data_IF_216362402688
#
_entry.id   IF_216362402688
#
_cell.length_a   1.000
_cell.length_b   1.000
_cell.length_c   1.000
_cell.angle_alpha   90.00
_cell.angle_beta   90.00
_cell.angle_gamma   90.00
#
_symmetry.space_group_name_H-M   'P 1'
#
loop_
_entity.id
_entity.type
_entity.pdbx_description
1 polymer ?
#
# COMPACT_ATOMS: atom_id res chain seq x y z
N UNK A 1 0.75 34.26 -8.50
CA UNK A 1 0.36 33.24 -8.94
C UNK A 1 0.62 31.95 -8.24
N UNK A 2 2.00 31.29 -7.68
CA UNK A 2 2.64 30.46 -7.04
C UNK A 2 1.90 30.59 -5.38
N UNK A 3 1.89 32.07 -4.86
CA UNK A 3 1.47 31.82 -3.44
C UNK A 3 -0.30 31.16 -3.26
N UNK A 4 -1.21 31.29 -4.76
CA UNK A 4 -2.48 30.75 -4.57
C UNK A 4 -2.85 29.22 -4.67
N UNK A 5 -1.31 28.62 -5.63
CA UNK A 5 -1.40 27.47 -5.38
C UNK A 5 -1.42 26.73 -4.18
N UNK A 6 0.24 27.39 -3.66
CA UNK A 6 0.34 27.04 -2.57
C UNK A 6 -0.71 26.81 -1.20
N UNK A 7 -1.56 27.77 -1.17
CA UNK A 7 -2.77 27.92 -0.34
C UNK A 7 -3.60 27.25 -0.39
N UNK A 8 -3.98 26.92 -1.60
CA UNK A 8 -5.04 25.79 -2.51
C UNK A 8 -4.86 24.40 -1.91
N UNK A 9 -3.53 23.94 -2.13
CA UNK A 9 -3.02 22.85 -1.69
C UNK A 9 -2.85 22.38 -0.44
N UNK A 10 -2.25 23.96 0.27
CA UNK A 10 -2.30 23.86 2.05
C UNK A 10 -3.94 23.42 2.40
N UNK A 11 -4.74 24.24 1.89
CA UNK A 11 -5.88 24.10 2.57
C UNK A 11 -6.92 22.95 2.51
N UNK A 12 -6.56 22.33 0.83
CA UNK A 12 -7.01 20.87 0.85
C UNK A 12 -6.29 19.90 1.68
N UNK A 13 -5.39 19.80 1.48
CA UNK A 13 -4.16 19.02 2.71
C UNK A 13 -4.75 19.27 4.72
N UNK A 14 -4.89 19.99 4.54
CA UNK A 14 -5.74 20.66 5.85
C UNK A 14 -7.02 19.70 6.46
N UNK A 15 -7.71 20.24 5.49
CA UNK A 15 -9.36 19.63 5.19
C UNK A 15 -9.17 18.53 5.04
N UNK A 16 -8.38 17.50 4.32
CA UNK A 16 -8.42 16.02 4.07
C UNK A 16 -8.06 15.85 5.84
N UNK A 17 -6.79 16.00 6.57
CA UNK A 17 -6.45 15.64 8.12
C UNK A 17 -7.59 15.57 8.58
N UNK A 18 -8.61 16.87 8.53
CA UNK A 18 -9.97 16.85 9.61
C UNK A 18 -10.39 16.29 8.89
N UNK A 19 -11.07 15.14 8.01
CA UNK A 19 -11.31 14.48 7.59
C UNK A 19 -11.26 13.10 7.76
N UNK A 20 -9.92 13.01 7.91
CA UNK A 20 -8.65 12.05 8.37
C UNK A 20 -9.40 11.60 9.56
N UNK A 21 -9.13 12.79 10.55
CA UNK A 21 -9.13 12.42 12.33
C UNK A 21 -10.63 12.41 12.47
N UNK A 22 -11.04 12.67 11.65
CA UNK A 22 -12.98 12.34 11.94
C UNK A 22 -13.19 11.05 11.62
N UNK A 23 -12.94 10.34 10.53
CA UNK A 23 -13.07 8.92 10.15
C UNK A 23 -12.54 8.10 11.86
N UNK A 24 -10.97 8.37 12.35
CA UNK A 24 -10.80 7.66 13.24
C UNK A 24 -11.46 7.77 14.28
N UNK A 25 -12.41 9.34 14.76
CA UNK A 25 -12.73 9.07 15.73
C UNK A 25 -14.47 8.33 15.59
N UNK A 26 -14.90 8.45 14.45
CA UNK A 26 -15.94 7.62 13.79
C UNK A 26 -15.80 5.91 14.30
N UNK A 27 -14.29 5.44 13.74
CA UNK A 27 -13.99 4.03 13.91
C UNK A 27 -14.04 3.66 15.48
N UNK A 28 -13.62 4.66 15.85
CA UNK A 28 -13.39 4.54 17.56
C UNK A 28 -14.94 4.18 18.50
N UNK A 29 -15.55 5.27 17.69
CA UNK A 29 -16.81 5.51 18.91
C UNK A 29 -17.83 3.80 18.19
N UNK A 30 -17.41 3.54 16.93
CA UNK A 30 -18.29 2.63 16.74
C UNK A 30 -17.94 1.31 16.88
N UNK A 31 -16.51 0.69 16.78
CA UNK A 31 -16.15 -0.41 16.91
C UNK A 31 -15.66 -0.62 18.42
N UNK A 32 -15.32 0.26 18.97
CA UNK A 32 -14.92 1.18 19.98
C UNK A 32 -13.78 0.02 20.77
N UNK A 33 -13.22 0.26 21.87
CA UNK A 33 -11.78 -0.84 22.30
C UNK A 33 -12.46 -2.20 22.64
N UNK A 34 -11.58 -2.94 21.81
CA UNK A 34 -11.74 -4.30 22.12
C UNK A 34 -11.02 -4.94 21.03
N UNK A 35 -11.62 -6.42 21.20
CA UNK A 35 -11.06 -7.21 20.04
C UNK A 35 -10.98 -7.19 18.51
N UNK A 36 -12.36 -6.70 18.08
CA UNK A 36 -12.17 -6.55 16.80
C UNK A 36 -11.68 -5.07 16.68
N UNK A 37 -11.26 -4.01 17.29
CA UNK A 37 -10.55 -2.71 16.94
C UNK A 37 -9.38 -3.41 17.01
N UNK A 38 -8.50 -4.06 17.73
CA UNK A 38 -7.24 -4.34 17.60
C UNK A 38 -7.15 -5.63 16.29
N UNK A 39 -8.06 -6.67 16.25
CA UNK A 39 -7.93 -7.08 14.91
C UNK A 39 -8.08 -6.50 13.69
N UNK A 40 -8.53 -5.40 13.62
CA UNK A 40 -8.56 -4.49 12.61
C UNK A 40 -7.45 -3.48 12.04
N UNK A 41 -7.02 -3.12 13.50
CA UNK A 41 -5.48 -2.51 13.67
C UNK A 41 -4.41 -3.13 12.76
N UNK A 42 -4.68 -4.34 13.30
CA UNK A 42 -3.00 -5.36 12.73
C UNK A 42 -3.46 -5.85 11.74
N UNK A 43 -4.52 -6.20 11.05
CA UNK A 43 -4.43 -6.46 10.04
C UNK A 43 -4.09 -5.19 8.72
N UNK A 44 -4.27 -4.04 9.21
CA UNK A 44 -4.26 -3.42 8.38
C UNK A 44 -2.41 -2.91 8.17
N UNK A 45 -2.26 -3.37 9.55
CA UNK A 45 -0.26 -2.45 9.56
C UNK A 45 0.41 -3.24 8.78
N UNK A 46 0.50 -4.80 7.57
CA UNK A 46 1.41 -5.19 7.12
C UNK A 46 0.93 -4.82 6.12
N UNK A 47 -0.35 -4.89 5.17
CA UNK A 47 -0.66 -3.77 3.95
C UNK A 47 0.15 -2.50 3.94
N UNK A 48 -0.41 -2.05 4.62
CA UNK A 48 0.60 -0.27 5.00
C UNK A 48 2.16 -0.51 4.41
N UNK A 49 2.56 -1.27 5.52
CA UNK A 49 4.34 -1.20 5.76
C UNK A 49 4.40 -1.40 4.07
N UNK A 50 3.97 -2.76 3.41
CA UNK A 50 4.07 -2.78 2.16
C UNK A 50 3.96 -1.61 1.07
N UNK A 51 2.88 -0.87 1.45
CA UNK A 51 2.40 0.20 0.52
C UNK A 51 3.39 1.09 0.95
N UNK A 52 4.42 1.30 1.97
CA UNK A 52 5.16 2.23 2.33
C UNK A 52 6.14 2.19 1.72
N UNK A 53 6.83 0.40 1.84
CA UNK A 53 7.96 0.48 0.99
C UNK A 53 7.90 0.44 -0.64
N UNK A 54 6.78 -0.50 -1.15
CA UNK A 54 7.20 -0.33 -2.31
C UNK A 54 6.23 0.97 -3.22
N UNK A 55 5.15 1.59 -2.33
CA UNK A 55 4.27 2.43 -3.25
C UNK A 55 4.86 4.09 -3.35
N UNK A 56 5.43 3.91 -2.27
CA UNK A 56 5.37 5.84 -1.15
C UNK A 56 6.46 6.33 -1.44
N UNK A 57 7.63 5.74 -2.87
CA UNK A 57 8.69 6.67 -2.73
C UNK A 57 9.85 5.62 -3.16
N UNK A 58 10.32 4.54 -2.77
CA UNK A 58 11.36 4.10 -3.27
C UNK A 58 11.19 3.39 -4.53
N UNK A 59 10.25 2.94 -5.29
CA UNK A 59 10.16 2.60 -6.68
C UNK A 59 9.87 3.36 -7.61
N UNK A 60 9.67 5.12 -7.28
CA UNK A 60 9.22 6.15 -7.92
C UNK A 60 10.66 6.97 -8.17
N UNK A 61 11.46 6.86 -6.81
CA UNK A 61 13.05 7.61 -7.15
C UNK A 61 13.94 6.58 -8.01
N UNK A 62 13.66 5.30 -8.14
CA UNK A 62 14.65 4.27 -8.96
C UNK A 62 13.66 4.15 -9.98
N UNK A 63 12.78 3.98 -10.43
CA UNK A 63 12.27 3.72 -11.69
C UNK A 63 12.36 4.80 -12.73
N UNK A 64 12.09 6.39 -11.83
CA UNK A 64 11.19 7.53 -13.21
C UNK A 64 13.14 7.85 -13.66
N UNK A 65 14.47 8.13 -13.14
CA UNK A 65 15.37 8.28 -13.80
C UNK A 65 15.90 7.53 -15.08
N UNK A 66 15.39 5.76 -14.75
CA UNK A 66 15.55 4.93 -15.24
C UNK A 66 14.99 5.35 -17.02
N UNK A 67 13.69 5.08 -16.77
CA UNK A 67 12.48 5.34 -17.50
C UNK A 67 12.66 6.21 -18.29
N UNK A 68 12.78 7.89 -17.64
CA UNK A 68 13.43 9.00 -18.55
C UNK A 68 14.75 8.82 -19.26
N UNK A 69 15.47 8.14 -18.88
CA UNK A 69 16.87 7.68 -19.12
C UNK A 69 16.54 7.32 -20.21
N UNK A 70 15.93 6.09 -20.49
CA UNK A 70 15.48 4.99 -22.08
C UNK A 70 14.93 5.69 -23.12
N UNK A 71 13.64 6.79 -22.79
CA UNK A 71 13.31 7.55 -23.29
C UNK A 71 13.78 8.38 -24.38
N UNK A 72 14.68 9.31 -22.96
CA UNK A 72 15.62 10.26 -24.29
C UNK A 72 16.55 9.48 -24.82
N UNK A 73 16.64 8.76 -24.93
CA UNK A 73 17.93 8.14 -25.94
C UNK A 73 17.73 6.65 -26.68
N UNK A 74 17.00 6.43 -26.66
CA UNK A 74 16.38 4.93 -27.41
C UNK A 74 14.71 5.74 -27.48
N UNK A 75 14.07 6.59 -27.29
CA UNK A 75 12.59 6.86 -27.86
C UNK A 75 11.70 6.28 -27.34
N UNK A 76 10.18 6.40 -27.17
CA UNK A 76 9.04 6.33 -26.91
C UNK A 76 9.02 4.75 -26.93
N UNK A 77 8.95 3.96 -27.87
CA UNK A 77 8.80 3.03 -28.16
C UNK A 77 9.50 1.83 -27.45
N UNK A 78 10.90 1.97 -27.20
CA UNK A 78 11.63 1.31 -26.06
C UNK A 78 11.29 1.64 -24.76
N UNK A 79 10.44 2.65 -24.78
CA UNK A 79 10.31 3.39 -22.94
C UNK A 79 9.07 2.66 -23.12
N UNK A 80 8.68 1.94 -23.91
CA UNK A 80 6.97 1.73 -23.84
C UNK A 80 7.10 -0.04 -23.84
N UNK A 81 8.08 -0.79 -23.88
CA UNK A 81 8.37 -2.08 -24.54
C UNK A 81 9.13 -2.14 -22.75
N UNK A 82 10.36 -1.69 -21.97
CA UNK A 82 10.81 -1.44 -21.01
C UNK A 82 9.71 -1.54 -19.78
N UNK A 83 8.88 -0.75 -20.07
CA UNK A 83 7.38 -0.40 -18.88
C UNK A 83 7.01 -1.81 -19.04
N UNK A 84 6.74 -2.58 -20.26
CA UNK A 84 5.47 -3.98 -20.06
C UNK A 84 6.29 -4.79 -19.27
N UNK A 85 7.53 -4.77 -19.74
CA UNK A 85 8.54 -5.75 -19.67
C UNK A 85 8.48 -6.04 -17.58
N UNK A 86 8.69 -4.44 -17.31
CA UNK A 86 9.01 -4.69 -15.86
C UNK A 86 7.31 -4.67 -15.20
N UNK A 87 6.61 -4.12 -15.89
CA UNK A 87 4.79 -4.01 -14.97
C UNK A 87 5.11 -5.39 -14.88
N UNK A 88 5.06 -6.33 -16.31
CA UNK A 88 4.79 -7.58 -16.05
C UNK A 88 5.47 -8.66 -15.04
N UNK A 89 6.47 -8.36 -14.99
CA UNK A 89 7.80 -9.29 -14.16
C UNK A 89 7.31 -8.79 -12.85
N UNK A 90 7.42 -7.50 -12.57
CA UNK A 90 6.50 -6.87 -11.08
C UNK A 90 5.15 -7.67 -10.79
N UNK A 91 4.17 -7.49 -11.54
CA UNK A 91 2.52 -8.41 -11.48
C UNK A 91 3.09 -9.94 -11.07
N UNK A 92 3.87 -10.67 -11.54
CA UNK A 92 4.34 -11.72 -11.22
C UNK A 92 4.53 -12.19 -9.89
N UNK A 93 5.93 -11.73 -10.24
CA UNK A 93 6.22 -11.50 -8.45
C UNK A 93 5.40 -10.94 -7.50
N UNK A 94 4.33 -10.21 -7.61
CA UNK A 94 3.85 -9.73 -6.52
C UNK A 94 2.53 -10.62 -6.29
N UNK A 95 2.51 -11.55 -7.41
CA UNK A 95 1.11 -12.20 -7.37
C UNK A 95 1.75 -13.83 -6.67
N UNK A 96 3.01 -13.89 -7.25
CA UNK A 96 3.32 -15.07 -6.52
C UNK A 96 3.51 -14.57 -4.91
N UNK A 97 4.42 -13.65 -4.30
CA UNK A 97 4.41 -13.25 -2.89
C UNK A 97 3.09 -12.97 -2.27
N UNK A 98 1.90 -12.61 -3.02
CA UNK A 98 0.76 -12.80 -2.69
C UNK A 98 0.31 -14.21 -2.15
N UNK A 99 0.40 -14.90 -2.87
CA UNK A 99 0.12 -15.99 -3.17
C UNK A 99 0.65 -16.91 -1.28
N UNK A 100 2.07 -16.71 -1.35
CA UNK A 100 2.95 -17.20 -0.44
C UNK A 100 2.48 -16.74 0.63
N UNK A 101 2.16 -15.46 1.22
CA UNK A 101 2.22 -14.91 2.37
C UNK A 101 0.24 -15.08 2.95
N UNK A 102 -0.49 -15.30 1.70
CA UNK A 102 -1.63 -15.84 2.27
C UNK A 102 -2.01 -17.09 3.09
N UNK A 103 -0.96 -18.12 2.51
CA UNK A 103 -0.84 -19.37 2.99
C UNK A 103 0.03 -19.06 4.40
N UNK A 104 1.00 -18.33 4.29
CA UNK A 104 2.01 -18.15 5.69
C UNK A 104 0.95 -17.35 7.01
N UNK A 105 0.15 -16.51 6.33
CA UNK A 105 -0.22 -15.74 7.30
C UNK A 105 -0.74 -16.14 8.62
N UNK A 106 -1.40 -16.63 9.22
CA UNK A 106 -1.29 -17.50 10.11
C UNK A 106 -0.05 -17.07 11.06
N UNK A 107 1.17 -17.81 10.28
CA UNK A 107 2.61 -17.15 11.44
C UNK A 107 2.82 -16.27 10.93
N UNK A 108 3.04 -15.51 10.20
CA UNK A 108 2.86 -13.92 10.14
C UNK A 108 2.33 -13.40 11.14
N UNK A 109 1.07 -13.28 11.46
CA UNK A 109 0.39 -12.33 12.73
C UNK A 109 0.48 -13.44 13.77
N UNK A 110 1.32 -14.54 14.04
CA UNK A 110 2.00 -14.92 15.40
C UNK A 110 3.31 -14.53 15.41
N UNK A 111 3.80 -13.52 14.10
CA UNK A 111 5.36 -12.99 14.78
C UNK A 111 4.85 -11.69 15.01
N UNK A 112 3.97 -11.10 14.13
CA UNK A 112 3.82 -9.97 14.57
C UNK A 112 3.11 -9.17 15.87
N UNK A 113 2.21 -10.52 16.56
CA UNK A 113 0.97 -10.43 17.45
C UNK A 113 0.86 -11.10 17.87
N UNK A 114 1.92 -11.72 18.87
CA UNK A 114 2.17 -13.13 19.43
C UNK A 114 1.42 -12.96 20.73
N UNK A 115 1.18 -12.16 21.17
CA UNK A 115 -0.29 -12.00 22.54
C UNK A 115 -1.78 -12.25 21.80
N UNK A 116 -1.81 -12.20 20.44
CA UNK A 116 -3.15 -12.49 20.21
C UNK A 116 -3.02 -14.28 20.20
N UNK A 117 -2.22 -14.91 20.23
CA UNK A 117 -2.36 -16.14 20.11
C UNK A 117 -3.15 -16.65 21.25
N UNK A 118 -3.00 -16.15 22.00
CA UNK A 118 -3.66 -16.31 23.82
C UNK A 118 -5.48 -16.37 23.57
N UNK A 119 -5.90 -16.03 22.42
CA UNK A 119 -7.18 -15.76 22.61
C UNK A 119 -7.50 -15.82 21.09
N UNK A 120 -8.63 -17.45 20.57
CA UNK A 120 -8.38 -18.22 19.24
C UNK A 120 -9.66 -17.48 18.57
N UNK A 121 -10.14 -16.71 19.30
CA UNK A 121 -11.39 -15.79 18.46
C UNK A 121 -10.40 -14.87 17.68
N UNK A 122 -9.99 -13.97 18.58
CA UNK A 122 -9.05 -12.48 18.25
C UNK A 122 -7.45 -13.15 16.93
N UNK A 123 -7.60 -14.41 16.98
CA UNK A 123 -6.32 -14.54 16.34
C UNK A 123 -6.90 -15.24 14.89
N UNK A 124 -8.00 -15.87 14.93
CA UNK A 124 -8.81 -16.30 13.62
C UNK A 124 -9.38 -14.68 12.99
N UNK A 125 -9.82 -14.21 13.73
CA UNK A 125 -10.16 -12.82 13.15
C UNK A 125 -9.25 -11.98 12.14
N UNK A 126 -8.19 -11.79 12.97
CA UNK A 126 -7.07 -11.08 12.63
C UNK A 126 -6.48 -11.55 11.69
N UNK A 127 -6.42 -12.99 10.74
CA UNK A 127 -6.07 -13.63 9.99
C UNK A 127 -6.71 -13.38 8.83
N UNK A 128 -8.04 -13.33 8.97
CA UNK A 128 -9.31 -13.18 8.20
C UNK A 128 -9.17 -11.96 7.54
N UNK A 129 -9.24 -11.07 8.55
CA UNK A 129 -8.89 -9.33 8.15
C UNK A 129 -7.73 -9.20 7.15
N UNK A 130 -6.93 -9.95 7.70
CA UNK A 130 -5.19 -10.01 7.01
C UNK A 130 -5.49 -10.24 5.60
N UNK A 131 -5.72 -11.48 5.48
CA UNK A 131 -6.02 -11.85 3.85
C UNK A 131 -6.92 -11.67 3.53
N UNK A 132 -8.14 -10.71 4.00
CA UNK A 132 -8.93 -10.19 3.04
C UNK A 132 -8.40 -8.65 2.60
N UNK A 133 -7.37 -8.10 3.05
CA UNK A 133 -6.86 -6.31 3.05
C UNK A 133 -5.57 -6.76 2.62
N UNK A 134 -4.63 -7.86 2.53
CA UNK A 134 -3.53 -8.18 1.40
C UNK A 134 -3.53 -8.03 0.20
N UNK A 135 -4.75 -8.64 -0.65
CA UNK A 135 -4.62 -8.39 -2.08
C UNK A 135 -4.41 -6.82 -2.38
N UNK A 136 -5.02 -5.90 -1.42
CA UNK A 136 -4.93 -4.20 -2.00
C UNK A 136 -3.62 -3.60 -2.16
N UNK A 137 -2.60 -4.68 -1.48
CA UNK A 137 -1.07 -4.48 -2.26
C UNK A 137 -0.39 -4.63 -2.96
N UNK A 138 -1.02 -6.01 -3.78
CA UNK A 138 -0.80 -5.81 -5.50
C UNK A 138 -1.26 -5.03 -6.16
N UNK A 139 -2.51 -4.28 -5.92
CA UNK A 139 -3.09 -3.24 -6.84
C UNK A 139 -2.16 -1.67 -6.17
N UNK A 140 -2.01 -0.80 -5.34
CA UNK A 140 -1.53 -0.53 -5.08
C UNK A 140 -0.21 0.31 -5.65
N UNK A 141 1.22 -1.11 -5.74
CA UNK A 141 2.21 -0.91 -6.09
C UNK A 141 2.06 -1.51 -7.33
N UNK A 142 1.33 -1.56 -8.23
CA UNK A 142 1.05 -1.86 -9.96
C UNK A 142 0.48 -0.38 -10.45
N UNK A 143 0.03 0.07 -9.48
CA UNK A 143 -0.68 2.05 -9.84
C UNK A 143 0.35 2.49 -9.27
N UNK A 144 0.71 2.58 -8.45
CA UNK A 144 2.24 3.19 -8.05
C UNK A 144 3.43 3.60 -9.21
N UNK A 145 3.34 1.90 -10.01
CA UNK A 145 4.77 2.11 -10.99
C UNK A 145 4.22 2.80 -12.33
N UNK A 146 2.60 2.39 -12.27
CA UNK A 146 1.80 3.04 -13.51
C UNK A 146 1.71 4.39 -13.74
N UNK A 147 1.54 5.17 -12.53
CA UNK A 147 1.40 6.43 -12.04
C UNK A 147 2.96 6.49 -12.35
N UNK A 148 3.92 6.55 -12.14
CA UNK A 148 5.44 7.04 -11.98
C UNK A 148 5.65 6.68 -13.67
N UNK A 149 5.78 5.99 -14.26
CA UNK A 149 5.34 6.00 -15.91
C UNK A 149 4.97 7.45 -16.70
N UNK A 150 3.49 7.26 -15.94
CA UNK A 150 2.87 8.58 -16.69
C UNK A 150 3.46 9.69 -16.75
N UNK A 151 3.99 9.67 -15.39
CA UNK A 151 4.55 10.80 -15.21
C UNK A 151 6.02 11.37 -15.81
N UNK A 152 6.12 10.74 -16.58
CA UNK A 152 7.66 10.24 -17.18
C UNK A 152 7.95 10.93 -19.09
#
# INVERSE_FOLDING_TARGET
>A
MFLKIISILGSLTFLSRIFGYIRDLLIAKVIGAGLVSDAFFISFKLPNLFRRLFAEGSMNAAFIPVISGIKSKFGKKRSDEFFSLIFSSLLIFLFILLILLEIFMPLIIKLIAPGFSDNSTKFILTVDLSRLTFPFVLFICLTSLAGAYLNT
#
